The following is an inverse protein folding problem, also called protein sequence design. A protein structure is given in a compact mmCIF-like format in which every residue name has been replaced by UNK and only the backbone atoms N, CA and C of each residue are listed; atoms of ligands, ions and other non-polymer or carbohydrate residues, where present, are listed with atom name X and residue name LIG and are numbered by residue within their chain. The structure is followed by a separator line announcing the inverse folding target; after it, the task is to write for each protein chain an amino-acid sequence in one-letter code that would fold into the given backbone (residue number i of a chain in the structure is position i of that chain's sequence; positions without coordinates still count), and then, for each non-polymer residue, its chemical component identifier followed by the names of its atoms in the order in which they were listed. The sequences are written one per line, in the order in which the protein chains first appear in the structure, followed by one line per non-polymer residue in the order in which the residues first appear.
data_IF_861695112697
#
_entry.id   IF_861695112697
#
_cell.length_a   1.000
_cell.length_b   1.000
_cell.length_c   1.000
_cell.angle_alpha   90.00
_cell.angle_beta   90.00
_cell.angle_gamma   90.00
#
_symmetry.space_group_name_H-M   'P 1'
#
loop_
_entity.id
_entity.type
_entity.pdbx_description
1 polymer ?
#
# COMPACT_ATOMS: atom_id res chain seq x y z
N UNK A 1 28.23 17.01 -9.78
CA UNK A 1 28.32 18.53 -10.15
C UNK A 1 30.24 18.68 -9.81
N UNK A 2 31.10 18.66 -8.99
CA UNK A 2 32.51 18.68 -8.62
C UNK A 2 33.24 17.71 -9.63
N UNK A 3 33.43 16.50 -10.05
CA UNK A 3 34.22 15.72 -10.71
C UNK A 3 33.89 16.46 -12.16
N UNK A 4 32.85 16.58 -12.99
CA UNK A 4 32.59 16.91 -14.26
C UNK A 4 33.65 18.76 -14.19
N UNK A 5 33.58 19.26 -13.56
CA UNK A 5 34.33 20.52 -13.55
C UNK A 5 35.79 19.98 -13.16
N UNK A 6 36.26 19.05 -12.86
CA UNK A 6 37.66 18.57 -12.60
C UNK A 6 37.94 18.22 -13.50
N UNK A 7 37.15 17.01 -14.86
CA UNK A 7 37.09 16.53 -15.86
C UNK A 7 37.44 17.74 -17.25
N UNK A 8 37.19 18.70 -16.96
CA UNK A 8 36.71 19.75 -17.52
C UNK A 8 38.12 20.46 -17.70
N UNK A 9 38.54 20.74 -16.74
CA UNK A 9 40.05 21.42 -16.42
C UNK A 9 41.00 20.66 -16.77
N UNK A 10 41.19 19.20 -17.03
CA UNK A 10 41.91 18.56 -17.72
C UNK A 10 42.18 17.99 -19.02
N UNK A 11 40.96 18.84 -20.09
CA UNK A 11 41.64 18.90 -21.43
C UNK A 11 41.80 17.95 -22.14
N UNK A 12 40.47 16.80 -21.49
CA UNK A 12 40.41 15.44 -22.57
C UNK A 12 39.61 15.63 -23.46
N UNK A 13 39.57 15.58 -24.41
CA UNK A 13 38.41 15.80 -25.83
C UNK A 13 37.72 14.86 -25.69
N UNK A 14 37.57 13.51 -25.38
CA UNK A 14 36.78 12.38 -25.18
C UNK A 14 36.00 12.72 -23.97
N UNK A 15 36.05 13.90 -23.17
CA UNK A 15 35.49 13.57 -21.86
C UNK A 15 33.64 14.40 -22.19
N UNK A 16 33.89 15.44 -23.49
CA UNK A 16 32.58 16.17 -23.18
C UNK A 16 31.53 15.37 -24.02
N UNK A 17 31.53 14.57 -25.22
CA UNK A 17 30.36 13.95 -25.65
C UNK A 17 29.66 12.95 -24.10
N UNK A 18 30.64 12.11 -23.55
CA UNK A 18 29.97 11.25 -22.63
C UNK A 18 29.65 12.61 -20.93
N UNK A 19 29.69 13.39 -21.32
CA UNK A 19 29.39 14.11 -20.40
C UNK A 19 27.78 14.73 -20.57
N UNK A 20 27.37 14.98 -21.91
CA UNK A 20 26.01 15.19 -22.65
C UNK A 20 25.54 14.44 -22.61
N UNK A 21 25.63 12.88 -22.67
CA UNK A 21 25.20 11.68 -22.87
C UNK A 21 24.70 11.53 -21.39
N UNK A 22 25.89 11.83 -20.39
CA UNK A 22 25.22 11.46 -19.13
C UNK A 22 24.59 12.31 -18.17
N UNK A 23 24.36 13.79 -19.19
CA UNK A 23 23.43 14.83 -18.22
C UNK A 23 22.22 14.47 -18.78
N UNK A 24 22.09 13.72 -20.28
CA UNK A 24 20.58 13.32 -20.28
C UNK A 24 20.19 12.24 -19.47
N UNK A 25 21.15 11.05 -19.81
CA UNK A 25 20.86 10.17 -18.54
C UNK A 25 20.35 10.37 -17.40
N UNK A 26 21.17 11.53 -16.64
CA UNK A 26 20.81 11.89 -15.25
C UNK A 26 19.70 12.74 -15.05
N UNK A 27 19.24 13.50 -15.86
CA UNK A 27 18.11 14.19 -16.60
C UNK A 27 16.96 13.36 -16.66
N UNK A 28 17.12 12.08 -17.28
CA UNK A 28 16.04 11.03 -17.42
C UNK A 28 15.96 10.14 -16.07
N UNK A 29 17.06 10.14 -15.71
CA UNK A 29 16.86 9.07 -14.08
C UNK A 29 16.51 10.64 -13.33
N UNK A 30 16.22 11.54 -13.17
CA UNK A 30 16.02 12.84 -12.08
C UNK A 30 14.33 12.45 -12.68
N UNK A 31 14.29 12.44 -13.92
CA UNK A 31 12.84 12.38 -14.35
C UNK A 31 11.78 11.30 -13.84
N UNK A 32 12.49 10.18 -14.38
CA UNK A 32 11.87 9.00 -13.40
C UNK A 32 12.48 8.48 -11.91
N UNK A 33 13.11 9.67 -11.74
CA UNK A 33 12.82 9.43 -9.75
C UNK A 33 12.15 10.75 -9.27
N UNK A 34 11.36 11.33 -10.25
CA UNK A 34 10.67 12.63 -10.24
C UNK A 34 9.11 12.07 -10.09
N UNK A 35 9.06 10.30 -11.18
CA UNK A 35 7.63 9.42 -10.80
C UNK A 35 7.87 8.92 -9.69
N UNK A 36 8.95 9.03 -8.77
CA UNK A 36 8.42 7.88 -7.11
C UNK A 36 7.92 9.04 -6.71
N UNK A 37 6.59 9.02 -6.57
CA UNK A 37 5.64 9.71 -6.30
C UNK A 37 5.22 9.62 -4.59
N UNK A 38 5.89 10.39 -3.84
CA UNK A 38 5.52 10.17 -2.59
C UNK A 38 5.23 8.87 -2.00
N UNK A 39 6.14 7.46 -1.63
CA UNK A 39 6.35 6.41 -1.15
C UNK A 39 7.22 6.22 -0.08
N UNK A 40 7.21 5.93 0.96
CA UNK A 40 8.35 5.15 1.45
C UNK A 40 7.83 3.38 2.01
N UNK A 41 8.89 2.89 1.95
CA UNK A 41 8.82 1.54 2.39
C UNK A 41 9.61 1.37 3.57
N UNK A 42 8.72 0.86 4.77
CA UNK A 42 9.05 0.49 6.06
C UNK A 42 9.54 -1.23 6.00
N UNK A 43 10.40 -1.69 6.11
CA UNK A 43 10.67 -3.29 6.05
C UNK A 43 10.57 -3.57 7.62
N UNK A 44 9.40 -4.63 7.38
CA UNK A 44 8.53 -5.39 8.86
C UNK A 44 9.54 -6.89 8.55
N UNK A 45 9.98 -6.86 8.02
CA UNK A 45 10.64 -8.46 7.87
C UNK A 45 10.12 -9.46 7.12
N UNK A 46 10.52 -10.79 6.93
CA UNK A 46 9.70 -11.67 6.89
C UNK A 46 8.46 -12.04 7.88
N UNK A 47 7.81 -11.37 7.60
CA UNK A 47 6.48 -11.19 8.47
C UNK A 47 5.15 -10.82 7.91
N UNK A 48 4.08 -11.60 7.91
CA UNK A 48 2.95 -11.03 7.38
C UNK A 48 2.10 -10.17 8.55
N UNK A 49 1.56 -9.24 7.46
CA UNK A 49 1.15 -8.69 8.17
C UNK A 49 -0.69 -9.21 8.74
N UNK A 50 -1.32 -8.83 9.30
CA UNK A 50 -2.69 -9.19 9.52
C UNK A 50 -3.90 -8.25 9.71
N UNK A 51 -3.34 -7.24 11.14
CA UNK A 51 -4.05 -5.46 11.12
C UNK A 51 -3.22 -4.44 11.40
N UNK A 52 -3.46 -3.44 10.80
CA UNK A 52 -3.25 -2.10 10.98
C UNK A 52 -3.80 -1.20 11.83
N UNK A 53 -3.48 -0.60 12.76
CA UNK A 53 -4.06 0.73 13.54
C UNK A 53 -2.94 1.72 13.83
N UNK A 54 -3.64 3.13 13.39
CA UNK A 54 -2.81 4.17 13.96
C UNK A 54 -3.32 5.01 15.12
N UNK A 55 -2.31 5.46 16.08
CA UNK A 55 -2.56 6.55 16.97
C UNK A 55 -2.16 7.64 16.58
N UNK A 56 -3.23 8.45 16.28
CA UNK A 56 -2.52 9.82 15.38
C UNK A 56 -2.23 10.99 16.06
N UNK A 57 -2.43 10.75 17.94
CA UNK A 57 -2.17 11.80 18.85
C UNK A 57 -0.81 11.41 19.51
N UNK A 58 -0.31 9.98 19.02
CA UNK A 58 1.19 10.18 19.59
C UNK A 58 2.26 9.74 18.33
N UNK A 59 1.17 9.54 17.27
CA UNK A 59 2.13 9.19 15.81
C UNK A 59 2.67 7.60 15.93
N UNK A 60 2.21 6.67 16.31
CA UNK A 60 2.00 5.75 16.28
C UNK A 60 1.21 4.62 15.32
N UNK A 61 1.93 3.62 14.69
CA UNK A 61 1.24 3.06 13.90
C UNK A 61 1.59 1.25 14.28
N UNK A 62 0.49 0.84 15.05
CA UNK A 62 0.93 -0.77 15.65
C UNK A 62 -0.06 -1.71 14.50
N UNK A 63 1.00 -2.68 14.06
CA UNK A 63 0.62 -3.69 13.30
C UNK A 63 0.89 -5.14 14.25
N UNK A 64 -0.14 -5.86 13.57
CA UNK A 64 -0.33 -7.76 13.92
C UNK A 64 0.58 -8.14 12.94
N UNK A 65 1.55 -8.70 13.12
CA UNK A 65 2.27 -9.43 12.40
C UNK A 65 2.57 -11.13 12.92
N UNK A 66 3.01 -12.02 11.61
CA UNK A 66 2.89 -13.14 11.96
C UNK A 66 4.32 -13.83 11.01
N UNK A 67 5.47 -14.58 11.10
CA UNK A 67 6.47 -14.75 10.84
C UNK A 67 6.73 -16.31 10.73
N UNK A 68 7.74 -17.07 9.91
CA UNK A 68 8.14 -18.33 10.10
C UNK A 68 7.51 -18.94 8.77
N UNK A 69 7.83 -20.47 8.58
CA UNK A 69 7.11 -21.26 7.81
C UNK A 69 5.88 -21.80 8.19
N UNK A 70 5.06 -22.37 6.98
CA UNK A 70 3.76 -22.26 7.79
C UNK A 70 4.12 -24.13 8.34
N UNK A 71 3.22 -24.14 9.76
CA UNK A 71 2.52 -23.17 10.22
C UNK A 71 3.57 -22.10 10.97
N UNK A 72 2.83 -20.80 11.06
CA UNK A 72 3.67 -19.57 11.38
C UNK A 72 3.87 -19.92 13.26
N UNK A 73 5.14 -19.04 13.49
CA UNK A 73 5.60 -19.89 14.47
C UNK A 73 5.87 -18.35 15.75
N UNK A 74 6.42 -17.78 14.73
CA UNK A 74 6.38 -16.03 15.76
C UNK A 74 5.75 -15.55 15.60
N UNK A 75 4.81 -14.87 16.62
CA UNK A 75 3.76 -13.63 16.66
C UNK A 75 3.99 -12.34 17.25
N UNK A 76 3.76 -10.82 16.94
CA UNK A 76 4.26 -10.05 17.68
C UNK A 76 3.48 -8.45 17.01
N UNK A 77 3.42 -7.79 18.19
CA UNK A 77 2.57 -6.60 17.97
C UNK A 77 3.83 -5.48 17.46
N UNK A 78 3.84 -4.88 16.38
CA UNK A 78 5.21 -4.24 15.94
C UNK A 78 4.78 -2.94 15.89
N UNK A 79 5.19 -2.18 16.54
CA UNK A 79 5.02 -0.55 16.68
C UNK A 79 5.68 -0.03 15.90
N UNK A 80 5.75 0.83 14.84
CA UNK A 80 6.16 1.85 14.44
C UNK A 80 6.26 3.35 14.56
N UNK A 81 7.01 4.11 14.29
CA UNK A 81 6.74 5.48 14.69
C UNK A 81 6.26 6.39 13.68
N UNK A 82 5.49 6.86 13.36
CA UNK A 82 4.98 7.65 11.97
C UNK A 82 5.71 8.60 11.42
N UNK A 83 6.59 9.39 12.72
CA UNK A 83 6.95 10.99 12.30
C UNK A 83 8.53 10.12 11.19
N UNK A 84 9.44 9.22 12.44
CA UNK A 84 10.61 9.01 11.75
C UNK A 84 10.60 7.77 11.04
N UNK A 85 10.14 7.04 10.35
CA UNK A 85 9.34 5.86 9.81
C UNK A 85 9.97 4.55 9.73
N UNK A 86 10.14 4.57 11.33
CA UNK A 86 10.70 2.97 12.20
C UNK A 86 10.29 2.48 13.14
N UNK A 87 10.64 1.17 12.82
CA UNK A 87 10.24 0.06 13.52
C UNK A 87 10.50 0.81 15.14
N UNK A 88 9.67 1.27 16.14
CA UNK A 88 10.32 1.97 17.38
C UNK A 88 9.98 0.68 18.48
N UNK A 89 9.32 -0.56 18.72
CA UNK A 89 9.18 -1.52 19.08
C UNK A 89 8.74 -2.76 18.57
N UNK A 90 9.43 -3.86 19.09
CA UNK A 90 8.48 -5.20 18.48
C UNK A 90 8.40 -6.06 19.94
N UNK A 91 6.52 -6.35 20.51
CA UNK A 91 6.39 -6.91 21.33
C UNK A 91 6.11 -8.47 21.10
N UNK A 92 6.26 -9.28 21.73
CA UNK A 92 6.34 -10.65 21.54
C UNK A 92 5.04 -11.26 21.83
N UNK A 93 3.77 -11.88 21.01
CA UNK A 93 2.87 -12.09 21.28
C UNK A 93 2.50 -13.41 21.01
N UNK A 94 1.81 -13.65 22.41
CA UNK A 94 1.48 -15.10 22.39
C UNK A 94 -0.16 -15.68 21.86
N UNK A 95 0.01 -16.35 21.29
CA UNK A 95 -0.85 -16.66 19.98
C UNK A 95 -1.17 -15.93 19.17
N UNK A 96 -1.84 -16.27 18.15
CA UNK A 96 -1.87 -15.95 16.69
C UNK A 96 -2.95 -14.51 17.08
N UNK A 97 -2.60 -13.16 16.45
CA UNK A 97 -2.88 -11.92 16.61
C UNK A 97 -3.93 -11.71 15.38
N UNK A 98 -5.20 -11.47 15.79
CA UNK A 98 -6.57 -10.84 14.99
C UNK A 98 -6.00 -9.61 14.45
N UNK A 99 -7.62 -9.02 14.32
CA UNK A 99 -7.63 -7.39 14.05
C UNK A 99 -7.34 -7.11 15.68
N UNK A 100 -7.03 -5.33 15.50
CA UNK A 100 -6.45 -4.62 16.41
C UNK A 100 -7.46 -3.09 16.27
N UNK A 101 -7.36 -2.67 17.72
CA UNK A 101 -8.64 -1.23 17.25
C UNK A 101 -7.54 -0.66 18.17
N UNK A 102 -7.20 0.83 18.16
CA UNK A 102 -6.67 2.06 18.65
C UNK A 102 -7.28 3.16 19.20
N UNK A 103 -7.70 3.03 20.57
CA UNK A 103 -7.89 4.30 21.43
C UNK A 103 -7.27 5.22 21.19
N UNK A 104 -7.30 6.63 20.70
CA UNK A 104 -6.28 7.38 20.44
C UNK A 104 -6.69 8.30 21.83
N UNK A 105 -7.36 8.41 22.44
CA UNK A 105 -7.83 9.13 23.38
C UNK A 105 -7.10 8.75 25.18
N UNK A 106 -6.78 7.27 25.06
CA UNK A 106 -6.67 6.05 26.15
C UNK A 106 -4.87 6.29 25.80
N UNK A 107 -4.73 5.94 24.31
CA UNK A 107 -3.66 5.08 23.99
C UNK A 107 -3.44 3.99 24.49
N UNK A 108 -4.59 3.33 24.35
CA UNK A 108 -4.88 1.83 24.55
C UNK A 108 -4.99 1.13 22.73
N UNK A 109 -4.69 -0.07 22.49
CA UNK A 109 -4.24 -1.05 22.16
C UNK A 109 -4.90 -2.47 21.99
N UNK A 110 -6.11 -2.87 21.87
CA UNK A 110 -6.95 -4.15 22.09
C UNK A 110 -7.09 -4.86 20.40
N UNK A 111 -5.92 -6.13 20.95
CA UNK A 111 -5.86 -6.95 19.92
C UNK A 111 -6.48 -8.30 19.91
N UNK A 112 -7.29 -8.76 18.97
CA UNK A 112 -8.03 -9.75 18.91
C UNK A 112 -7.13 -11.02 19.11
N UNK A 113 -6.96 -12.37 20.15
CA UNK A 113 -6.18 -13.71 19.93
C UNK A 113 -7.53 -14.52 20.46
N UNK A 114 -7.96 -15.11 19.47
CA UNK A 114 -8.96 -16.11 19.83
C UNK A 114 -10.61 -15.65 20.44
N UNK A 115 -10.46 -16.40 21.57
CA UNK A 115 -11.70 -16.08 22.21
C UNK A 115 -11.47 -15.04 23.25
N UNK A 116 -10.55 -13.78 22.81
CA UNK A 116 -10.44 -12.70 23.71
C UNK A 116 -9.36 -11.79 23.18
N UNK A 117 -9.80 -10.69 23.97
CA UNK A 117 -9.22 -9.22 23.74
C UNK A 117 -7.49 -9.01 24.54
N UNK A 118 -6.74 -8.95 24.02
CA UNK A 118 -5.36 -8.17 24.81
C UNK A 118 -5.20 -6.97 24.45
N UNK A 119 -5.49 -6.25 25.93
CA UNK A 119 -5.09 -5.18 25.70
C UNK A 119 -3.72 -4.56 26.49
N UNK A 120 -3.30 -3.44 25.24
CA UNK A 120 -1.64 -3.21 25.75
C UNK A 120 -1.65 -1.38 25.49
N UNK A 121 -0.72 -1.20 26.71
CA UNK A 121 -0.47 0.54 26.49
C UNK A 121 0.34 1.39 25.35
N UNK A 122 -0.02 1.43 25.14
CA UNK A 122 0.71 1.92 23.64
C UNK A 122 2.31 2.86 23.50
N UNK A 123 1.98 3.75 24.95
CA UNK A 123 3.80 4.19 25.19
C UNK A 123 4.31 3.01 25.82
N UNK A 124 3.98 2.53 26.46
CA UNK A 124 5.14 1.41 27.40
C UNK A 124 4.89 -0.14 26.41
N UNK A 125 4.46 -0.20 25.63
CA UNK A 125 4.21 -1.36 25.01
C UNK A 125 3.22 -2.97 25.74
N UNK A 126 3.20 -2.56 27.36
CA UNK A 126 3.35 -3.26 28.49
C UNK A 126 1.77 -4.27 28.29
N UNK A 127 1.11 -5.38 28.73
CA UNK A 127 -0.07 -5.68 28.33
C UNK A 127 -0.90 -5.36 29.93
N UNK A 128 -1.80 -4.65 29.55
CA UNK A 128 -2.64 -4.04 30.82
C UNK A 128 -3.66 -5.63 31.15
N UNK A 129 -4.25 -5.97 30.45
CA UNK A 129 -5.25 -6.75 30.69
C UNK A 129 -5.24 -7.76 29.38
N UNK A 130 -6.67 -8.92 29.80
CA UNK A 130 -7.13 -9.66 28.78
C UNK A 130 -8.50 -9.54 29.22
N UNK A 131 -9.21 -9.20 28.24
CA UNK A 131 -11.22 -9.67 28.33
C UNK A 131 -11.28 -10.78 27.27
N UNK A 132 -11.80 -12.08 28.72
CA UNK A 132 -11.97 -13.65 27.62
C UNK A 132 -13.92 -13.02 27.49
N UNK A 133 -13.80 -14.20 26.72
CA UNK A 133 -15.33 -14.59 25.64
C UNK A 133 -15.02 -16.36 25.50
N UNK A 134 -16.61 -16.80 25.18
CA UNK A 134 -16.68 -17.49 25.53
C UNK A 134 -16.30 -18.49 23.89
N UNK A 135 -16.46 -17.46 23.12
CA UNK A 135 -16.48 -17.81 21.42
C UNK A 135 -15.18 -17.41 20.72
N UNK A 136 -14.59 -17.17 19.79
CA UNK A 136 -13.54 -16.81 18.53
C UNK A 136 -14.15 -15.43 18.34
N UNK A 137 -13.30 -14.61 18.28
CA UNK A 137 -13.79 -13.31 18.08
C UNK A 137 -13.00 -13.03 16.19
N UNK A 138 -14.11 -12.03 15.72
CA UNK A 138 -13.77 -11.85 14.24
C UNK A 138 -12.80 -10.30 13.79
N UNK A 139 -13.62 -9.34 14.50
CA UNK A 139 -12.86 -8.02 14.36
C UNK A 139 -13.65 -7.68 15.73
N UNK A 140 -13.10 -6.24 16.12
CA UNK A 140 -13.00 -5.33 17.36
C UNK A 140 -12.58 -3.92 16.98
N UNK A 141 -13.97 -3.10 17.60
CA UNK A 141 -13.58 -1.64 17.20
C UNK A 141 -13.69 -0.86 18.09
N UNK A 142 -13.42 0.31 18.49
CA UNK A 142 -13.48 1.03 20.03
C UNK A 142 -14.29 2.42 19.37
N UNK A 143 -14.68 2.61 20.20
CA UNK A 143 -15.40 4.25 20.52
C UNK A 143 -14.81 4.64 21.50
N UNK A 144 -14.01 5.82 21.40
CA UNK A 144 -12.97 6.53 22.57
C UNK A 144 -14.09 7.16 22.85
N UNK A 145 -15.42 8.00 22.62
CA UNK A 145 -16.30 8.98 23.23
C UNK A 145 -17.12 8.48 24.04
N UNK A 146 -17.42 7.22 23.78
CA UNK A 146 -18.40 6.42 25.24
C UNK A 146 -17.46 5.54 25.47
N UNK A 147 -16.07 5.66 26.07
CA UNK A 147 -15.70 4.07 26.00
C UNK A 147 -15.82 3.07 26.05
N UNK A 148 -16.25 2.58 25.00
CA UNK A 148 -16.82 1.26 24.92
C UNK A 148 -15.88 0.42 23.36
N UNK A 149 -15.42 -0.86 23.70
CA UNK A 149 -15.60 -1.93 22.93
C UNK A 149 -16.49 -2.79 22.44
N UNK A 150 -16.58 -2.63 20.85
CA UNK A 150 -17.23 -4.04 20.34
C UNK A 150 -16.24 -5.12 19.93
N UNK A 151 -17.02 -6.04 19.67
CA UNK A 151 -16.36 -7.11 19.37
C UNK A 151 -17.59 -8.19 18.58
N UNK A 152 -16.85 -8.42 17.55
CA UNK A 152 -18.13 -9.63 16.55
C UNK A 152 -17.71 -11.24 17.22
N UNK A 153 -18.37 -11.90 16.93
CA UNK A 153 -18.49 -13.63 17.33
C UNK A 153 -19.52 -14.26 16.37
N UNK A 154 -19.48 -14.87 16.07
CA UNK A 154 -20.26 -15.52 14.75
C UNK A 154 -21.47 -15.40 14.43
N UNK A 155 -22.56 -15.14 14.97
CA UNK A 155 -23.96 -14.14 15.21
C UNK A 155 -24.55 -13.49 15.82
N UNK A 156 -23.24 -12.93 16.51
CA UNK A 156 -23.39 -12.32 17.20
C UNK A 156 -22.35 -10.90 17.89
N UNK A 157 -22.95 -9.86 17.91
CA UNK A 157 -22.03 -8.32 18.54
C UNK A 157 -22.28 -8.11 19.51
N UNK A 158 -20.92 -8.22 20.25
CA UNK A 158 -20.78 -7.95 21.64
C UNK A 158 -20.42 -6.52 21.87
N UNK A 159 -20.41 -6.06 23.08
CA UNK A 159 -20.50 -4.59 23.64
C UNK A 159 -20.01 -5.14 25.30
N UNK A 160 -18.66 -4.58 25.13
CA UNK A 160 -17.99 -4.08 26.21
C UNK A 160 -17.77 -2.46 27.17
N UNK A 161 -18.10 -2.70 28.16
CA UNK A 161 -18.05 -1.79 28.69
C UNK A 161 -16.10 -1.00 29.15
N UNK A 162 -15.65 -0.05 29.28
CA UNK A 162 -14.17 0.50 29.19
C UNK A 162 -13.93 0.73 30.57
N UNK A 163 -14.96 0.78 31.26
CA UNK A 163 -14.96 1.61 32.68
C UNK A 163 -14.56 0.83 33.52
N UNK A 164 -13.04 1.13 34.05
CA UNK A 164 -11.97 0.41 35.12
C UNK A 164 -13.17 -0.14 35.90
N UNK A 165 -14.41 0.60 36.84
CA UNK A 165 -14.91 -0.02 37.69
C UNK A 165 -15.65 -1.06 37.89
N UNK A 166 -16.20 -1.23 36.41
CA UNK A 166 -17.32 -2.41 35.66
C UNK A 166 -17.39 -2.92 34.33
N UNK A 167 -17.08 -3.94 34.46
CA UNK A 167 -16.92 -4.92 33.26
C UNK A 167 -18.37 -5.28 32.61
N UNK A 168 -19.08 -4.21 31.83
CA UNK A 168 -20.39 -4.74 31.67
C UNK A 168 -20.12 -5.53 30.04
N UNK A 169 -20.54 -6.14 29.91
CA UNK A 169 -20.96 -7.45 28.39
C UNK A 169 -22.46 -7.01 27.99
N UNK A 170 -22.78 -7.20 27.01
CA UNK A 170 -23.88 -7.36 26.30
C UNK A 170 -23.85 -8.15 25.17
N UNK A 171 -24.52 -9.03 24.42
CA UNK A 171 -24.25 -9.35 23.34
C UNK A 171 -25.98 -9.05 22.57
N UNK A 172 -26.05 -8.49 21.55
CA UNK A 172 -26.72 -8.58 20.13
C UNK A 172 -26.88 -9.81 19.53
N UNK A 173 -28.19 -10.06 18.77
CA UNK A 173 -27.83 -11.35 17.72
C UNK A 173 -27.86 -10.04 16.19
N UNK A 174 -27.17 -10.39 15.64
CA UNK A 174 -27.02 -10.08 14.75
C UNK A 174 -27.15 -11.42 13.18
N UNK A 175 -26.79 -10.93 12.10
CA UNK A 175 -26.74 -11.84 11.21
C UNK A 175 -25.62 -12.94 10.81
N UNK A 176 -25.47 -13.97 10.32
CA UNK A 176 -24.85 -14.78 10.17
C UNK A 176 -23.30 -14.57 9.99
N UNK A 177 -22.32 -15.38 10.34
CA UNK A 177 -20.57 -14.85 10.47
C UNK A 177 -20.28 -13.70 10.28
N UNK A 178 -20.88 -13.08 11.30
CA UNK A 178 -20.65 -11.33 11.55
C UNK A 178 -18.71 -11.35 11.28
N UNK A 179 -18.46 -10.49 10.17
CA UNK A 179 -16.91 -10.63 10.17
C UNK A 179 -16.31 -9.29 10.45
N UNK A 180 -17.22 -8.44 9.78
CA UNK A 180 -16.47 -6.69 10.05
C UNK A 180 -17.11 -6.11 10.86
N UNK A 181 -16.88 -5.08 11.29
CA UNK A 181 -17.22 -4.07 12.19
C UNK A 181 -16.76 -2.66 12.45
N UNK A 182 -17.70 -1.36 12.65
CA UNK A 182 -17.42 -0.18 12.58
C UNK A 182 -18.16 0.71 13.12
N UNK A 183 -18.29 1.92 13.88
CA UNK A 183 -18.83 2.26 15.03
C UNK A 183 -18.66 4.01 13.84
N UNK A 184 -19.86 4.39 14.30
CA UNK A 184 -20.06 5.80 13.69
C UNK A 184 -20.13 6.61 14.91
N UNK A 185 -19.08 7.34 15.45
CA UNK A 185 -19.10 7.92 16.92
C UNK A 185 -20.00 9.65 16.94
N UNK A 186 -20.56 9.41 15.60
CA UNK A 186 -21.11 10.81 15.73
C UNK A 186 -22.57 10.36 15.94
N UNK A 187 -23.01 9.62 15.62
CA UNK A 187 -24.76 8.80 15.21
C UNK A 187 -24.66 7.80 16.78
N UNK A 188 -23.66 7.34 17.13
CA UNK A 188 -23.53 6.11 17.89
C UNK A 188 -24.58 4.81 17.47
N UNK A 189 -24.23 4.95 16.14
CA UNK A 189 -24.47 3.62 15.64
C UNK A 189 -23.18 2.74 15.05
N UNK A 190 -23.24 1.58 15.45
CA UNK A 190 -22.84 0.05 14.93
C UNK A 190 -23.03 -0.60 13.99
N UNK A 191 -22.03 -1.20 12.99
CA UNK A 191 -22.33 -1.43 11.84
C UNK A 191 -21.73 -2.74 11.85
N UNK A 192 -22.24 -3.86 11.98
CA UNK A 192 -21.94 -5.11 11.25
C UNK A 192 -22.09 -6.12 10.02
N UNK A 193 -20.72 -6.33 9.64
CA UNK A 193 -21.30 -6.91 7.96
C UNK A 193 -21.48 -8.74 8.44
N UNK A 194 -22.38 -9.17 8.13
CA UNK A 194 -22.84 -10.52 8.22
C UNK A 194 -22.53 -11.16 7.04
N UNK A 195 -21.10 -11.76 6.99
CA UNK A 195 -20.88 -12.35 5.48
C UNK A 195 -21.49 -13.49 4.82
N UNK A 196 -22.23 -14.33 5.33
CA UNK A 196 -22.84 -15.33 5.22
C UNK A 196 -24.68 -14.73 4.53
N UNK A 197 -24.97 -14.47 5.65
CA UNK A 197 -26.44 -13.55 5.55
C UNK A 197 -26.58 -12.55 4.29
N UNK A 198 -25.24 -12.15 3.96
CA UNK A 198 -25.35 -10.83 2.65
C UNK A 198 -26.27 -9.57 3.11
N UNK A 199 -25.78 -9.73 4.23
CA UNK A 199 -26.78 -8.40 5.51
C UNK A 199 -25.52 -7.45 5.88
N UNK A 200 -26.26 -5.89 6.47
CA UNK A 200 -25.49 -4.73 7.28
C UNK A 200 -26.66 -5.06 8.55
N UNK A 201 -26.39 -5.58 9.96
CA UNK A 201 -26.79 -5.09 11.34
C UNK A 201 -26.27 -3.63 11.70
N UNK A 202 -27.25 -3.13 12.30
CA UNK A 202 -27.30 -1.78 12.94
C UNK A 202 -28.00 -2.04 14.10
N UNK A 203 -26.67 -1.46 15.66
CA UNK A 203 -26.82 -1.47 16.17
C UNK A 203 -27.17 -0.12 16.55
N UNK A 204 -28.42 0.91 17.28
CA UNK A 204 -28.15 1.74 18.03
C UNK A 204 -27.59 1.50 19.69
N UNK A 205 -26.55 2.11 19.99
CA UNK A 205 -25.98 2.28 20.81
C UNK A 205 -26.38 2.86 21.67
N UNK A 206 -27.20 4.00 21.84
CA UNK A 206 -28.05 4.76 22.98
C UNK A 206 -29.13 4.18 23.70
N UNK A 207 -29.83 3.79 21.81
CA UNK A 207 -31.32 2.34 22.56
C UNK A 207 -30.52 1.40 22.91
N UNK A 208 -29.26 0.70 22.94
CA UNK A 208 -28.80 -0.61 23.06
C UNK A 208 -29.56 -1.70 22.29
N UNK A 209 -29.90 -1.63 21.49
CA UNK A 209 -30.78 -2.39 20.18
C UNK A 209 -30.28 -2.60 18.97
N UNK A 210 -30.33 -3.47 18.26
CA UNK A 210 -30.49 -3.62 16.79
C UNK A 210 -31.61 -2.99 16.37
N UNK A 211 -31.48 -2.23 15.83
CA UNK A 211 -32.79 -0.85 15.07
C UNK A 211 -32.60 -1.21 13.48
N UNK A 212 -31.96 -1.94 12.85
CA UNK A 212 -31.94 -2.52 11.61
C UNK A 212 -31.06 -3.55 10.57
N UNK A 213 -31.72 -4.17 9.78
CA UNK A 213 -30.63 -4.84 8.98
C UNK A 213 -30.86 -4.74 7.88
N UNK A 214 -29.75 -4.53 7.19
CA UNK A 214 -29.63 -3.64 5.60
C UNK A 214 -29.53 -5.09 5.09
N UNK A 215 -30.43 -5.13 3.79
CA UNK A 215 -29.80 -6.20 2.37
C UNK A 215 -29.00 -5.23 1.76
N UNK A 216 -27.80 -5.80 1.26
CA UNK A 216 -27.17 -4.95 -0.04
C UNK A 216 -27.07 -5.61 -1.26
N UNK A 217 -28.30 -6.53 -1.51
CA UNK A 217 -28.51 -7.10 -2.90
C UNK A 217 -27.84 -8.26 -3.53
N UNK A 218 -28.59 -8.93 -4.32
CA UNK A 218 -28.24 -10.10 -4.64
C UNK A 218 -26.54 -9.77 -5.74
N UNK A 219 -26.87 -8.66 -5.89
CA UNK A 219 -24.90 -8.26 -6.57
C UNK A 219 -24.31 -8.35 -6.07
N UNK A 220 -24.21 -8.15 -4.32
CA UNK A 220 -23.10 -7.79 -3.18
C UNK A 220 -23.54 -8.77 -1.96
N UNK A 221 -22.46 -10.09 -2.36
CA UNK A 221 -22.42 -10.95 -1.57
C UNK A 221 -21.38 -10.77 -0.63
N UNK A 222 -21.16 -11.84 0.69
CA UNK A 222 -20.05 -11.69 1.17
C UNK A 222 -19.69 -10.48 1.83
N UNK A 223 -19.84 -9.38 2.52
CA UNK A 223 -19.52 -8.55 2.86
C UNK A 223 -18.75 -8.59 4.58
N UNK A 224 -17.37 -7.84 4.36
CA UNK A 224 -16.01 -7.87 4.65
C UNK A 224 -15.75 -7.29 5.89
N UNK A 225 -15.42 -6.39 5.25
CA UNK A 225 -15.13 -5.03 6.11
C UNK A 225 -15.64 -3.93 5.84
N UNK A 226 -15.83 -2.93 6.53
CA UNK A 226 -16.78 -1.45 7.01
C UNK A 226 -16.03 -0.62 7.61
N UNK A 227 -16.03 0.22 6.88
CA UNK A 227 -15.42 1.97 7.21
C UNK A 227 -16.87 2.82 7.10
N UNK A 228 -16.84 3.84 8.17
CA UNK A 228 -18.17 4.70 8.07
C UNK A 228 -17.05 6.22 8.40
N UNK A 229 -17.61 6.96 7.42
CA UNK A 229 -17.36 8.33 7.24
C UNK A 229 -18.36 9.26 8.14
N UNK A 230 -17.69 9.51 9.66
CA UNK A 230 -18.78 10.49 10.70
C UNK A 230 -19.02 11.79 10.23
N UNK A 231 -18.71 12.11 9.63
CA UNK A 231 -18.55 13.61 8.73
C UNK A 231 -19.84 13.43 8.13
N UNK A 232 -19.90 12.78 7.18
CA UNK A 232 -21.38 12.38 6.26
C UNK A 232 -22.38 11.81 6.20
N UNK A 233 -22.23 10.95 7.89
CA UNK A 233 -22.91 9.80 7.63
C UNK A 233 -22.89 8.49 6.61
N UNK A 234 -21.96 8.28 5.94
CA UNK A 234 -21.81 7.61 4.98
C UNK A 234 -20.65 5.61 5.34
N UNK A 235 -21.68 4.93 4.90
CA UNK A 235 -20.90 4.17 5.69
C UNK A 235 -20.73 2.99 4.37
N UNK A 236 -19.53 2.85 4.16
CA UNK A 236 -18.86 2.08 3.00
C UNK A 236 -18.49 0.38 3.19
N UNK A 237 -18.84 -0.59 2.44
CA UNK A 237 -18.76 -2.16 2.89
C UNK A 237 -18.23 -2.49 2.08
N UNK A 238 -17.34 -3.55 1.91
CA UNK A 238 -16.61 -4.50 0.94
C UNK A 238 -17.23 -5.61 0.86
N UNK A 239 -17.51 -5.91 -0.32
CA UNK A 239 -17.88 -6.90 -0.66
C UNK A 239 -16.77 -8.22 -1.66
N UNK A 240 -17.27 -9.41 -1.86
CA UNK A 240 -16.39 -10.42 -2.44
C UNK A 240 -16.77 -10.58 -4.10
N UNK A 241 -17.46 -9.52 -4.31
CA UNK A 241 -17.34 -9.57 -5.53
C UNK A 241 -16.84 -8.25 -6.10
N UNK A 242 -15.50 -7.64 -5.44
CA UNK A 242 -14.92 -6.67 -6.16
C UNK A 242 -15.72 -5.54 -5.68
N UNK A 243 -16.27 -5.62 -5.24
CA UNK A 243 -17.26 -3.89 -5.10
C UNK A 243 -16.94 -3.44 -3.50
N UNK A 244 -17.69 -2.24 -3.21
CA UNK A 244 -18.26 -1.32 -2.35
C UNK A 244 -19.15 -0.74 -2.93
N UNK A 245 -19.89 -0.92 -1.41
CA UNK A 245 -21.29 -0.58 -1.31
C UNK A 245 -21.54 0.64 -0.61
N UNK A 246 -22.47 1.54 -0.99
CA UNK A 246 -22.05 2.76 -0.19
C UNK A 246 -23.71 2.78 0.44
N UNK A 247 -23.84 3.05 1.72
CA UNK A 247 -24.92 3.32 2.64
C UNK A 247 -24.90 4.74 3.06
N UNK A 248 -26.08 5.01 3.16
CA UNK A 248 -26.30 6.55 3.70
C UNK A 248 -27.29 5.64 4.71
N UNK A 249 -26.35 6.23 6.12
CA UNK A 249 -26.37 5.82 7.58
C UNK A 249 -27.70 6.60 8.22
N UNK A 250 -28.30 7.44 6.91
CA UNK A 250 -29.48 8.09 7.51
C UNK A 250 -30.95 7.36 7.47
N UNK A 251 -30.70 6.84 6.50
CA UNK A 251 -32.07 5.88 5.73
C UNK A 251 -31.83 4.59 5.76
N UNK A 252 -30.58 4.06 6.19
CA UNK A 252 -30.05 2.90 6.14
C UNK A 252 -30.02 2.03 5.02
N UNK A 253 -30.28 2.71 3.64
CA UNK A 253 -30.36 1.82 2.70
C UNK A 253 -28.74 2.15 1.52
N UNK A 254 -28.70 0.92 0.62
CA UNK A 254 -27.77 1.35 -0.03
C UNK A 254 -28.02 2.66 -1.34
N UNK A 255 -27.25 3.20 -1.44
CA UNK A 255 -27.28 3.97 -2.43
C UNK A 255 -26.53 3.97 -3.70
N UNK A 256 -25.33 3.58 -3.97
CA UNK A 256 -24.68 3.02 -4.68
C UNK A 256 -23.59 1.76 -4.59
N UNK A 257 -23.46 0.71 -5.29
CA UNK A 257 -22.28 -0.21 -5.89
C UNK A 257 -21.39 0.20 -6.51
N UNK A 258 -20.43 -0.01 -6.25
CA UNK A 258 -19.05 0.20 -7.15
C UNK A 258 -18.06 -0.91 -7.35
N UNK A 259 -17.23 -0.94 -8.62
CA UNK A 259 -17.23 -1.89 -8.65
C UNK A 259 -15.36 -1.36 -8.65
N UNK A 260 -14.11 -2.08 -7.70
CA UNK A 260 -12.89 -1.28 -7.39
C UNK A 260 -12.04 -2.35 -7.78
N UNK A 261 -12.26 -3.71 -8.15
CA UNK A 261 -11.02 -4.26 -9.14
C UNK A 261 -11.45 -5.11 -10.39
N UNK A 262 -10.88 -5.97 -10.63
CA UNK A 262 -10.73 -6.53 -12.20
C UNK A 262 -11.19 -8.13 -12.16
N UNK A 263 -11.39 -9.15 -11.56
CA UNK A 263 -11.91 -10.30 -11.23
C UNK A 263 -12.29 -10.56 -10.53
N UNK A 264 -13.44 -11.15 -9.76
CA UNK A 264 -13.87 -11.80 -8.85
C UNK A 264 -13.28 -12.61 -8.82
N UNK A 265 -12.25 -13.08 -7.66
CA UNK A 265 -11.28 -14.30 -7.24
C UNK A 265 -11.76 -14.55 -5.94
N UNK A 266 -12.07 -15.84 -5.60
CA UNK A 266 -12.23 -16.52 -4.03
C UNK A 266 -11.16 -16.15 -3.11
N UNK A 267 -9.86 -15.49 -3.37
CA UNK A 267 -9.40 -15.36 -2.59
C UNK A 267 -8.98 -13.74 -2.46
N UNK A 268 -9.49 -13.20 -2.54
CA UNK A 268 -9.46 -11.31 -2.72
C UNK A 268 -9.72 -10.86 -0.98
N UNK A 269 -8.47 -10.65 -0.24
CA UNK A 269 -8.67 -9.43 0.96
C UNK A 269 -8.97 -8.19 0.56
N UNK A 270 -9.85 -7.74 1.24
CA UNK A 270 -10.41 -6.00 1.03
C UNK A 270 -9.91 -5.72 1.84
N UNK A 271 -9.24 -4.18 1.91
CA UNK A 271 -9.28 -3.29 3.32
C UNK A 271 -9.93 -2.32 2.67
N UNK A 272 -10.22 -1.72 4.04
CA UNK A 272 -10.71 -0.06 3.62
C UNK A 272 -10.76 0.66 4.86
N UNK A 273 -10.34 2.34 4.33
CA UNK A 273 -10.48 3.10 5.33
C UNK A 273 -10.61 4.79 4.83
N UNK A 274 -11.63 5.37 5.78
CA UNK A 274 -11.97 6.95 5.36
C UNK A 274 -11.42 7.67 5.81
N UNK A 275 -10.88 8.75 5.11
CA UNK A 275 -10.38 10.32 5.49
C UNK A 275 -11.50 10.86 5.43
N UNK A 276 -12.16 11.20 6.48
CA UNK A 276 -13.34 12.18 6.85
C UNK A 276 -12.74 13.58 6.69
N UNK A 277 -11.97 14.14 7.00
CA UNK A 277 -11.78 15.05 6.23
C UNK A 277 -11.42 15.67 5.31
N UNK A 278 -11.11 14.91 3.97
CA UNK A 278 -11.28 14.70 2.84
C UNK A 278 -12.36 14.10 1.52
N UNK A 279 -12.78 13.67 2.85
CA UNK A 279 -14.36 12.61 2.40
C UNK A 279 -13.82 11.85 1.47
N UNK A 280 -12.68 10.98 1.39
CA UNK A 280 -12.08 10.21 0.43
C UNK A 280 -12.08 8.66 1.35
N UNK A 281 -12.37 7.89 0.00
CA UNK A 281 -12.13 6.25 1.50
C UNK A 281 -11.26 5.72 -0.21
N UNK A 282 -10.06 4.85 0.69
CA UNK A 282 -9.09 4.25 0.31
C UNK A 282 -9.52 2.55 0.46
N UNK A 283 -9.58 1.94 -1.22
CA UNK A 283 -10.27 -0.17 -1.22
C UNK A 283 -8.80 -0.50 -1.41
N UNK A 284 -8.20 -1.09 -0.56
CA UNK A 284 -6.99 -2.41 -1.28
C UNK A 284 -7.50 -3.67 -1.57
N UNK A 285 -7.82 -4.19 -2.33
CA UNK A 285 -7.95 -5.17 -2.89
C UNK A 285 -6.98 -6.08 -3.64
N UNK A 286 -6.59 -7.24 -2.58
CA UNK A 286 -5.61 -8.31 -3.12
C UNK A 286 -6.08 -9.25 -4.00
N UNK A 287 -5.38 -9.75 -5.13
CA UNK A 287 -4.34 -9.48 -5.46
C UNK A 287 -3.37 -8.27 -6.45
N UNK A 288 -4.42 -7.79 -6.47
CA UNK A 288 -3.88 -6.13 -7.25
C UNK A 288 -3.10 -5.44 -6.79
N UNK A 289 -2.26 -4.58 -6.79
CA UNK A 289 -1.42 -3.76 -6.52
C UNK A 289 -1.74 -2.45 -6.52
N UNK A 290 -3.13 -2.46 -6.48
CA UNK A 290 -3.78 -1.24 -6.86
C UNK A 290 -4.59 -0.36 -5.64
N UNK A 291 -4.26 0.59 -4.90
CA UNK A 291 -5.45 0.90 -4.16
C UNK A 291 -6.01 1.53 -4.66
N UNK A 292 -7.33 1.58 -4.78
CA UNK A 292 -8.58 2.59 -5.58
C UNK A 292 -8.72 3.81 -4.42
N UNK A 293 -9.15 4.85 -5.05
CA UNK A 293 -10.00 5.85 -3.87
C UNK A 293 -11.31 6.37 -4.47
N UNK A 294 -11.89 6.22 -3.41
CA UNK A 294 -13.24 6.92 -4.11
C UNK A 294 -13.40 8.15 -3.40
N UNK A 295 -13.62 9.34 -4.31
CA UNK A 295 -14.52 10.70 -3.57
C UNK A 295 -15.88 10.44 -3.12
N UNK A 296 -16.05 10.39 -1.69
CA UNK A 296 -17.23 10.72 -1.35
C UNK A 296 -17.94 11.10 -1.11
N UNK A 297 -17.72 12.16 -2.23
CA UNK A 297 -19.16 13.93 -2.01
C UNK A 297 -19.54 13.33 -3.03
N UNK A 298 -19.16 12.32 -4.17
CA UNK A 298 -19.77 11.82 -5.66
C UNK A 298 -20.28 10.40 -5.74
N UNK A 299 -19.57 9.74 -4.91
CA UNK A 299 -19.69 8.40 -4.48
C UNK A 299 -19.05 7.65 -5.67
N UNK A 300 -17.99 8.37 -6.30
CA UNK A 300 -17.41 7.84 -7.45
C UNK A 300 -16.00 7.11 -7.64
N UNK A 301 -15.55 6.22 -8.02
CA UNK A 301 -13.89 6.19 -8.61
C UNK A 301 -12.80 7.32 -8.89
N UNK A 302 -12.55 8.25 -8.17
CA UNK A 302 -11.50 9.15 -8.40
C UNK A 302 -10.17 9.41 -9.17
N UNK A 303 -9.40 7.90 -8.44
CA UNK A 303 -8.09 7.35 -8.97
C UNK A 303 -8.27 6.46 -8.65
N UNK A 304 -6.94 5.73 -9.21
CA UNK A 304 -6.29 4.47 -8.40
C UNK A 304 -4.43 4.58 -8.33
N UNK A 305 -4.21 4.00 -7.39
CA UNK A 305 -2.56 3.78 -6.66
C UNK A 305 -2.34 2.94 -7.21
N UNK A 306 -1.15 2.84 -7.90
CA UNK A 306 -0.11 1.71 -8.05
C UNK A 306 0.72 2.11 -6.30
N UNK A 307 0.46 0.66 -5.83
CA UNK A 307 1.88 0.18 -5.31
C UNK A 307 3.25 -0.96 -5.37
N UNK A 308 3.73 -1.19 -4.84
CA UNK A 308 4.92 -1.98 -5.35
C UNK A 308 4.42 -3.72 -5.07
N UNK A 309 3.44 -4.07 -4.29
CA UNK A 309 3.14 -4.83 -4.02
C UNK A 309 1.53 -5.58 -3.54
N UNK A 310 1.04 -6.70 -3.22
CA UNK A 310 0.09 -6.75 -2.91
C UNK A 310 -0.87 -6.18 -1.69
N UNK A 311 -1.80 -5.38 -1.47
CA UNK A 311 -2.27 -4.30 -0.41
C UNK A 311 -3.14 -5.78 0.64
N UNK A 312 -2.42 -5.79 1.84
CA UNK A 312 -3.14 -7.05 2.88
C UNK A 312 -4.25 -6.13 3.81
N UNK A 313 -3.87 -4.98 4.02
CA UNK A 313 -4.85 -4.32 5.36
C UNK A 313 -4.31 -2.49 5.06
N UNK A 314 -5.28 -1.76 5.27
CA UNK A 314 -4.56 -0.16 5.44
C UNK A 314 -4.98 0.96 6.41
N UNK A 315 -4.54 1.56 6.65
CA UNK A 315 -5.35 2.61 7.79
C UNK A 315 -5.10 4.03 7.20
N UNK A 316 -5.66 5.08 7.32
CA UNK A 316 -5.84 6.49 6.89
C UNK A 316 -5.23 7.05 8.52
N UNK A 317 -4.07 7.87 8.48
CA UNK A 317 -3.79 9.38 9.41
C UNK A 317 -4.62 10.54 8.53
N UNK A 318 -5.39 11.03 8.84
CA UNK A 318 -5.95 12.43 8.28
C UNK A 318 -5.45 13.40 8.78
N UNK A 319 -4.57 13.43 9.90
CA UNK A 319 -4.04 14.51 10.34
C UNK A 319 -3.03 14.77 10.02
N UNK A 320 -2.27 13.55 9.43
CA UNK A 320 -0.66 13.86 9.12
C UNK A 320 -0.70 13.97 7.04
N UNK A 321 -2.38 13.25 6.41
CA UNK A 321 -2.30 12.87 5.38
C UNK A 321 -2.11 11.56 4.80
N UNK A 322 -1.54 10.90 5.48
CA UNK A 322 -0.84 9.83 5.04
C UNK A 322 -1.61 8.29 5.45
N UNK A 323 -1.87 7.81 4.06
CA UNK A 323 -2.28 6.72 4.28
C UNK A 323 -0.85 5.28 4.53
N UNK A 324 -1.30 4.42 5.13
CA UNK A 324 -0.37 3.44 5.55
C UNK A 324 -1.04 2.12 5.11
N UNK A 325 -0.30 1.18 4.28
CA UNK A 325 -0.50 0.63 3.10
C UNK A 325 0.53 -0.95 3.98
N UNK A 326 -0.47 -2.12 4.23
CA UNK A 326 0.52 -3.17 4.81
C UNK A 326 0.46 -4.08 3.35
N UNK A 327 1.90 -4.88 3.39
CA UNK A 327 2.32 -5.93 2.28
C UNK A 327 3.08 -6.97 3.10
N UNK A 328 3.21 -8.32 2.36
CA UNK A 328 3.46 -9.41 2.94
C UNK A 328 4.68 -9.43 3.99
N UNK A 329 5.66 -8.25 3.05
CA UNK A 329 7.02 -7.63 3.91
C UNK A 329 7.39 -6.47 4.18
N UNK A 330 6.64 -5.51 4.16
CA UNK A 330 6.63 -4.20 4.14
C UNK A 330 5.12 -3.37 4.70
N UNK A 331 5.68 -2.18 5.25
CA UNK A 331 4.45 -1.23 5.47
C UNK A 331 5.17 -0.06 4.78
N UNK A 332 4.10 0.08 3.81
CA UNK A 332 3.77 1.23 2.58
C UNK A 332 3.36 2.55 3.17
N UNK A 333 4.17 3.30 3.48
CA UNK A 333 3.56 4.57 3.74
C UNK A 333 3.75 5.65 2.32
N UNK A 334 1.95 6.07 1.80
CA UNK A 334 1.65 6.87 0.84
C UNK A 334 1.01 8.35 1.50
N UNK A 335 1.87 9.31 0.74
CA UNK A 335 1.66 10.88 1.58
C UNK A 335 0.47 11.02 0.86
N UNK A 336 -0.61 11.27 1.02
CA UNK A 336 -2.21 11.27 0.65
C UNK A 336 -2.91 12.72 0.40
N UNK A 337 -2.45 13.61 0.09
CA UNK A 337 -2.45 15.10 0.30
C UNK A 337 -3.33 15.46 -1.00
N UNK A 338 -3.55 16.79 -1.07
CA UNK A 338 -4.11 17.31 -2.32
C UNK A 338 -3.27 16.26 -3.54
N UNK A 339 -3.82 15.66 -4.29
CA UNK A 339 -3.32 15.22 -5.32
C UNK A 339 -3.38 16.64 -6.24
N UNK A 340 -2.30 17.63 -5.77
CA UNK A 340 -2.17 18.63 -7.09
C UNK A 340 -1.83 18.20 -8.59
N UNK A 341 -3.02 18.15 -9.44
CA UNK A 341 -2.78 17.80 -10.38
C UNK A 341 -1.52 17.55 -11.00
N UNK A 342 -0.91 16.25 -11.06
CA UNK A 342 0.67 15.94 -11.51
C UNK A 342 -0.02 16.40 -13.77
N UNK A 343 0.09 17.65 -13.72
CA UNK A 343 -0.40 17.55 -15.23
C UNK A 343 0.65 16.76 -15.38
N UNK A 344 0.21 15.45 -16.43
CA UNK A 344 1.49 15.06 -17.16
C UNK A 344 2.01 15.73 -17.68
N UNK A 345 3.99 16.28 -17.62
CA UNK A 345 4.60 17.28 -18.41
C UNK A 345 4.61 16.40 -19.91
N UNK A 346 3.92 17.19 -20.48
CA UNK A 346 3.19 16.81 -21.93
C UNK A 346 4.65 16.11 -22.34
N UNK A 347 4.54 15.38 -23.55
CA UNK A 347 5.41 15.37 -24.36
C UNK A 347 5.88 16.49 -25.43
N UNK A 348 5.29 17.31 -25.54
CA UNK A 348 5.91 18.48 -26.37
C UNK A 348 6.43 19.39 -25.18
N UNK A 349 6.61 19.84 -23.63
CA UNK A 349 7.18 20.19 -22.72
C UNK A 349 8.60 19.33 -23.01
N UNK A 350 8.69 18.19 -23.01
CA UNK A 350 9.84 17.20 -22.81
C UNK A 350 10.45 17.15 -24.11
N UNK A 351 9.73 17.54 -25.23
CA UNK A 351 10.56 17.69 -26.46
C UNK A 351 11.20 19.23 -26.32
N UNK A 352 10.42 20.54 -25.83
CA UNK A 352 11.08 21.88 -26.01
C UNK A 352 11.93 21.52 -25.07
N UNK A 353 12.32 20.92 -23.49
CA UNK A 353 13.40 20.40 -23.00
C UNK A 353 14.68 20.09 -23.66
N UNK A 354 14.69 18.96 -24.35
CA UNK A 354 15.66 18.35 -25.48
C UNK A 354 15.43 19.34 -26.03
N UNK A 355 14.68 19.89 -27.38
CA UNK A 355 15.67 21.15 -27.97
C UNK A 355 16.20 22.24 -27.54
N UNK A 356 16.44 22.59 -26.56
CA UNK A 356 17.01 24.05 -25.95
C UNK A 356 17.94 23.43 -25.66
N UNK A 357 18.12 22.22 -24.79
CA UNK A 357 19.36 20.93 -24.52
C UNK A 357 20.49 21.04 -25.70
N UNK A 358 19.83 20.68 -27.09
CA UNK A 358 21.00 20.67 -28.26
C UNK A 358 20.98 22.06 -28.73
N UNK A 359 20.50 22.93 -28.73
CA UNK A 359 20.13 24.22 -29.06
C UNK A 359 21.75 24.93 -28.48
N UNK A 360 21.61 24.45 -27.24
CA UNK A 360 22.53 25.27 -26.25
C UNK A 360 23.87 24.52 -26.63
N UNK A 361 24.05 23.20 -26.70
CA UNK A 361 25.25 22.34 -27.27
C UNK A 361 25.99 22.82 -28.62
N UNK A 362 24.70 22.91 -29.20
CA UNK A 362 25.19 24.26 -31.05
C UNK A 362 26.14 24.75 -30.99
N UNK A 363 25.64 25.75 -30.25
CA UNK A 363 25.98 27.87 -29.73
C UNK A 363 27.23 26.71 -29.49
N UNK A 364 27.64 26.11 -28.42
CA UNK A 364 28.91 26.05 -28.11
C UNK A 364 30.16 25.33 -28.56
N UNK A 365 29.88 24.43 -29.55
CA UNK A 365 30.57 23.83 -30.32
C UNK A 365 30.88 24.87 -31.30
N UNK A 366 29.52 25.72 -32.10
CA UNK A 366 30.46 26.74 -32.69
C UNK A 366 31.62 27.71 -32.25
N UNK A 367 31.53 28.21 -31.38
CA UNK A 367 33.03 28.92 -30.65
C UNK A 367 34.54 28.47 -30.51
N UNK A 368 34.63 27.67 -31.65
CA UNK A 368 35.99 27.05 -31.90
C UNK A 368 36.87 27.96 -33.09
N UNK A 369 37.90 28.76 -32.72
CA UNK A 369 38.48 29.56 -34.04
C UNK A 369 39.00 28.55 -34.62
N UNK A 370 39.02 28.12 -36.43
CA UNK A 370 39.63 27.33 -37.31
C UNK A 370 41.28 27.72 -37.04
N UNK A 371 41.76 26.21 -36.64
CA UNK A 371 43.83 26.58 -37.03
C UNK A 371 43.89 25.30 -37.74
N UNK A 372 44.68 25.99 -39.18
CA UNK A 372 45.68 24.94 -39.65
C UNK A 372 46.37 23.64 -39.60
N UNK A 373 46.40 23.23 -41.17
CA UNK A 373 46.81 22.07 -41.57
C UNK A 373 48.11 22.16 -41.28
N UNK A 374 49.18 21.20 -40.83
CA UNK A 374 50.67 21.14 -41.23
C UNK A 374 51.02 19.63 -41.57
N UNK A 375 51.63 19.28 -42.85
CA UNK A 375 51.99 17.93 -42.92
C UNK A 375 53.40 17.52 -42.84
N UNK A 376 53.57 16.27 -42.86
CA UNK A 376 55.15 15.60 -42.45
C UNK A 376 55.05 14.27 -42.67
N UNK A 377 56.17 14.05 -43.55
CA UNK A 377 56.54 12.70 -44.32
C UNK A 377 57.83 11.63 -43.57
N UNK A 378 57.16 10.04 -43.10
CA UNK A 378 57.85 9.44 -44.03
C UNK A 378 59.37 8.99 -43.61
N UNK A 379 59.58 7.51 -43.04
CA UNK A 379 60.66 6.88 -44.40
C UNK A 379 60.02 5.24 -43.56
N UNK A 380 60.82 4.15 -44.56
CA UNK A 380 60.67 3.22 -45.15
C UNK A 380 61.91 1.99 -44.43
N UNK A 381 61.68 0.63 -44.52
CA UNK A 381 62.87 -0.15 -45.26
C UNK A 381 62.06 -1.70 -45.29
N UNK A 382 62.28 -2.35 -46.19
CA UNK A 382 62.86 -2.97 -47.12
C UNK A 382 63.10 -4.19 -46.93
N UNK A 383 62.79 -5.69 -48.11
CA UNK A 383 62.28 -6.69 -48.28
C UNK A 383 63.35 -7.36 -48.70
N UNK A 384 63.26 -8.57 -48.79
CA UNK A 384 63.04 -9.40 -50.06
C UNK A 384 62.27 -10.56 -50.06
N UNK A 385 61.86 -10.98 -51.12
CA UNK A 385 61.62 -12.43 -51.90
C UNK A 385 62.33 -13.40 -52.24
N UNK A 386 62.29 -14.82 -52.25
CA UNK A 386 61.08 -15.26 -52.20
C UNK A 386 61.56 -16.47 -52.68
N UNK A 387 61.12 -17.76 -53.17
CA UNK A 387 60.97 -18.85 -53.66
C UNK A 387 59.79 -19.76 -54.02
N UNK A 388 59.47 -20.67 -54.78
CA UNK A 388 58.44 -21.17 -55.86
C UNK A 388 57.17 -22.24 -55.26
N UNK A 389 56.06 -22.09 -55.79
CA UNK A 389 55.18 -23.28 -55.91
C UNK A 389 55.25 -24.72 -56.14
N UNK A 390 54.55 -25.44 -55.61
CA UNK A 390 53.89 -26.53 -56.49
C UNK A 390 52.86 -27.35 -55.55
N UNK A 391 51.44 -26.97 -55.75
CA UNK A 391 50.56 -28.51 -56.15
C UNK A 391 50.08 -29.65 -54.41
N UNK A 392 49.03 -28.98 -54.07
CA UNK A 392 48.20 -30.03 -53.47
C UNK A 392 47.86 -31.82 -53.27
N UNK A 393 47.49 -32.37 -52.85
CA UNK A 393 45.82 -32.37 -52.46
C UNK A 393 45.44 -33.06 -51.02
N UNK A 394 43.96 -32.31 -50.88
CA UNK A 394 42.81 -32.80 -50.32
C UNK A 394 42.97 -33.10 -48.53
N UNK A 395 41.97 -33.16 -47.99
CA UNK A 395 40.86 -33.41 -47.28
C UNK A 395 39.57 -32.60 -46.46
N UNK A 396 38.58 -32.18 -46.97
CA UNK A 396 37.25 -31.90 -45.72
C UNK A 396 37.50 -33.09 -44.46
N UNK A 397 36.83 -31.85 -43.21
CA UNK A 397 35.67 -32.07 -42.34
C UNK A 397 35.80 -31.15 -41.54
N UNK A 398 34.23 -30.39 -41.81
CA UNK A 398 32.69 -30.68 -41.11
C UNK A 398 32.92 -29.50 -39.60
N UNK A 399 31.87 -28.83 -39.73
CA UNK A 399 31.12 -28.24 -38.97
C UNK A 399 30.35 -29.10 -37.91
N UNK A 400 29.80 -28.46 -36.58
CA UNK A 400 28.63 -28.31 -36.81
C UNK A 400 28.45 -26.83 -35.10
N UNK A 401 27.68 -25.67 -35.60
CA UNK A 401 27.10 -24.91 -34.71
C UNK A 401 25.69 -25.19 -33.86
N UNK A 402 25.61 -24.97 -32.78
CA UNK A 402 24.37 -25.18 -31.81
C UNK A 402 23.89 -23.73 -31.40
N UNK A 403 22.33 -23.45 -31.51
CA UNK A 403 21.16 -22.65 -31.27
C UNK A 403 20.73 -22.71 -30.08
N UNK A 404 20.56 -21.99 -28.88
CA UNK A 404 19.56 -22.63 -27.72
C UNK A 404 17.91 -22.10 -28.04
N UNK A 405 17.19 -23.56 -27.70
CA UNK A 405 15.65 -23.88 -27.24
C UNK A 405 14.94 -22.76 -26.29
N UNK A 406 13.82 -22.88 -26.79
CA UNK A 406 12.63 -22.30 -25.42
C UNK A 406 12.16 -23.73 -25.34
N UNK A 407 11.44 -23.49 -23.81
CA UNK A 407 10.47 -23.99 -23.25
C UNK A 407 9.29 -23.86 -22.77
N UNK A 408 8.18 -23.50 -23.53
CA UNK A 408 6.88 -23.77 -22.64
C UNK A 408 6.18 -24.82 -21.80
N UNK A 409 5.17 -24.45 -21.30
CA UNK A 409 4.62 -25.98 -20.47
C UNK A 409 2.88 -25.25 -21.33
N UNK A 410 2.33 -26.19 -20.61
CA UNK A 410 1.67 -27.08 -20.17
C UNK A 410 0.95 -28.74 -20.18
N UNK A 411 0.62 -29.23 -19.82
CA UNK A 411 -0.95 -29.85 -19.22
C UNK A 411 -0.51 -30.33 -17.40
#
# INVERSE_FOLDING_TARGET
MQVIIQAWRKGRRGSVRWASGALVCLLIIEAAAAQSTGYQDIPIGHSWPRSIGINPTTNQVYLTTTSGLYPPTGFTLTVVNASSRTISRVIPFQGIPGELAVDPNTNRVYVINGSSVVIFDGASGDGKGIIRFEEPLYAVAVDPGTSRLYATSADTLLEISLNPQVTEKKSFQVGSYALGLAVNPTTNMVYVANYLSNTVSVLDATKESIVGTIDLGAQSTNPSELAVNPTTNKVYVTTGRNSVVVIDGLTDRVTTTLQVGTSPGTNSTYALAVDPTKDRVYVATTPSPLVTIIDGRTDTIASTLRINYSPYDLAVDPANSRLYVTDYHLLTVVEVGELSSSQPITALELIGAITLAILLASVLLWRRPRRGLVRGKSKRDVIPSGERLDVLPSRLRRFPSFWPSSCHQPR
#
